data_IF_226401165769
#
_entry.id   IF_226401165769
#
_cell.length_a   1.000
_cell.length_b   1.000
_cell.length_c   1.000
_cell.angle_alpha   90.00
_cell.angle_beta   90.00
_cell.angle_gamma   90.00
#
_symmetry.space_group_name_H-M   'P 1'
#
loop_
_entity.id
_entity.type
_entity.pdbx_description
1 polymer ?
#
# COMPACT_ATOMS: atom_id res chain seq x y z
N UNK A 1 25.00 42.80 -0.39
CA UNK A 1 24.33 42.57 -0.99
C UNK A 1 23.31 41.17 -0.28
N UNK A 2 22.11 41.76 -0.25
CA UNK A 2 21.15 40.70 0.41
C UNK A 2 20.89 39.82 -0.32
N UNK A 3 20.78 38.64 -0.31
CA UNK A 3 20.02 37.43 -0.64
C UNK A 3 18.80 37.60 -1.11
N UNK A 4 19.20 37.35 -2.56
CA UNK A 4 17.69 37.32 -2.80
C UNK A 4 16.61 36.41 -2.30
N UNK A 5 15.81 36.01 -1.88
CA UNK A 5 14.62 34.92 -1.15
C UNK A 5 14.06 34.36 -2.63
N UNK A 6 14.85 33.20 -2.82
CA UNK A 6 13.98 32.44 -4.03
C UNK A 6 12.98 31.68 -3.93
N UNK A 7 11.88 31.65 -4.76
CA UNK A 7 10.49 30.71 -4.23
C UNK A 7 10.97 29.17 -4.55
N UNK A 8 10.43 28.66 -4.16
CA UNK A 8 10.92 26.67 -3.80
C UNK A 8 9.16 26.52 -3.84
N UNK A 9 8.86 25.67 -4.51
CA UNK A 9 7.69 25.03 -4.32
C UNK A 9 8.14 23.77 -3.41
N UNK A 10 7.27 23.84 -2.12
CA UNK A 10 7.10 22.74 -1.24
C UNK A 10 5.75 22.01 -1.26
N UNK A 11 5.64 21.15 -0.54
CA UNK A 11 4.15 20.26 -0.84
C UNK A 11 4.46 19.28 1.00
N UNK A 12 3.45 20.03 1.77
CA UNK A 12 2.99 19.41 3.02
C UNK A 12 2.32 18.09 2.74
N UNK A 13 2.58 17.47 3.49
CA UNK A 13 0.90 15.98 3.73
C UNK A 13 0.77 16.15 4.94
N UNK A 14 -1.34 16.26 4.82
CA UNK A 14 -1.47 15.98 6.11
C UNK A 14 -1.15 14.42 6.96
N UNK A 15 -0.72 14.80 7.87
CA UNK A 15 -0.72 13.36 8.68
C UNK A 15 -1.36 13.21 9.83
N UNK A 16 -1.60 12.42 10.23
CA UNK A 16 -2.72 12.20 11.73
C UNK A 16 -1.62 12.74 12.90
N UNK A 17 -2.50 13.81 13.79
CA UNK A 17 -1.76 14.00 14.88
C UNK A 17 -1.78 12.54 15.82
N UNK A 18 -0.16 12.78 16.64
CA UNK A 18 -0.06 11.63 17.06
C UNK A 18 0.11 12.41 18.89
N UNK A 19 -0.46 11.87 19.77
CA UNK A 19 -0.10 11.94 21.35
C UNK A 19 1.02 11.96 21.84
N UNK A 20 1.58 12.54 22.64
CA UNK A 20 2.64 11.78 23.61
C UNK A 20 2.82 10.25 23.70
N UNK A 21 1.58 9.74 24.50
CA UNK A 21 1.91 8.77 24.39
C UNK A 21 1.69 7.84 23.50
N UNK A 22 1.14 8.29 22.31
CA UNK A 22 1.44 7.63 21.05
C UNK A 22 2.60 7.07 20.42
N UNK A 23 3.65 8.36 20.55
CA UNK A 23 4.65 8.26 20.21
C UNK A 23 5.86 7.60 21.11
N UNK A 24 5.51 7.59 22.26
CA UNK A 24 6.24 6.34 23.58
C UNK A 24 5.54 5.49 22.94
N UNK A 25 4.29 4.85 22.70
CA UNK A 25 4.39 3.90 22.18
C UNK A 25 4.90 3.03 21.20
N UNK A 26 4.69 3.81 20.21
CA UNK A 26 5.13 3.31 19.14
C UNK A 26 6.84 3.05 19.31
N UNK A 27 7.40 3.73 20.22
CA UNK A 27 9.20 3.90 19.84
C UNK A 27 9.21 2.29 20.84
N UNK A 28 8.10 2.54 21.87
CA UNK A 28 8.74 1.47 22.82
C UNK A 28 8.37 -0.10 22.22
N UNK A 29 6.99 -0.18 21.15
CA UNK A 29 7.04 -1.07 19.92
C UNK A 29 7.86 -1.75 19.47
N UNK A 30 8.52 -0.57 18.81
CA UNK A 30 10.18 -0.62 17.67
C UNK A 30 11.15 -1.26 18.45
N UNK A 31 11.25 -0.56 19.83
CA UNK A 31 12.96 -1.37 20.82
C UNK A 31 12.09 -2.74 21.01
N UNK A 32 11.20 -3.35 20.79
CA UNK A 32 10.54 -4.65 21.53
C UNK A 32 11.27 -5.22 20.41
N UNK A 33 12.33 -4.96 18.95
CA UNK A 33 11.80 -5.75 18.35
C UNK A 33 14.01 -5.78 17.77
N UNK A 34 14.46 -4.93 19.07
CA UNK A 34 15.88 -4.96 19.09
C UNK A 34 16.41 -6.17 19.68
N UNK A 35 17.41 -7.29 19.36
CA UNK A 35 18.28 -8.14 19.77
C UNK A 35 19.93 -7.72 19.65
N UNK A 36 20.26 -7.75 21.00
CA UNK A 36 21.74 -7.77 21.57
C UNK A 36 22.64 -8.26 20.23
N UNK A 37 24.07 -7.49 20.16
CA UNK A 37 24.56 -8.32 19.29
C UNK A 37 26.04 -7.56 19.70
N UNK A 38 26.99 -8.63 19.16
CA UNK A 38 28.61 -8.59 19.60
C UNK A 38 29.16 -7.29 19.94
N UNK A 39 29.87 -6.99 20.67
CA UNK A 39 30.68 -5.56 21.33
C UNK A 39 29.21 -4.57 21.53
N UNK A 40 28.37 -4.90 22.06
CA UNK A 40 27.34 -3.76 22.51
C UNK A 40 26.65 -3.52 21.50
N UNK A 41 26.65 -3.99 19.93
CA UNK A 41 25.86 -3.64 19.29
C UNK A 41 24.34 -4.17 19.04
N UNK A 42 24.01 -3.39 18.25
CA UNK A 42 21.71 -4.21 17.97
C UNK A 42 21.77 -4.46 16.87
N UNK A 43 20.75 -5.43 16.56
CA UNK A 43 20.42 -5.05 15.71
C UNK A 43 18.60 -5.71 14.97
N UNK A 44 17.93 -5.59 14.35
CA UNK A 44 16.49 -5.89 14.48
C UNK A 44 16.47 -7.31 14.25
N UNK A 45 15.43 -7.87 14.75
CA UNK A 45 14.79 -9.26 14.85
C UNK A 45 14.94 -9.37 13.26
N UNK A 46 14.62 -10.44 12.92
CA UNK A 46 15.43 -11.01 11.40
C UNK A 46 13.16 -11.23 10.49
N UNK A 47 12.88 -11.44 11.72
CA UNK A 47 11.16 -11.13 11.36
C UNK A 47 11.27 -12.48 10.05
N UNK A 48 11.79 -13.28 10.25
CA UNK A 48 11.50 -14.56 8.79
C UNK A 48 10.38 -15.27 9.50
N UNK A 49 9.81 -15.53 11.11
CA UNK A 49 8.35 -16.03 11.25
C UNK A 49 7.37 -14.97 11.83
N UNK A 50 7.48 -13.95 10.74
CA UNK A 50 6.11 -13.14 10.74
C UNK A 50 5.56 -13.25 9.26
N UNK A 51 3.92 -12.90 9.59
CA UNK A 51 3.63 -12.81 8.25
C UNK A 51 3.04 -11.54 8.67
N UNK A 52 2.95 -10.24 7.70
CA UNK A 52 2.04 -8.75 7.74
C UNK A 52 0.63 -9.06 7.01
N UNK A 53 -0.06 -8.99 7.59
CA UNK A 53 -1.54 -8.65 7.26
C UNK A 53 -2.13 -7.36 7.16
N UNK A 54 -2.80 -6.96 6.11
CA UNK A 54 -3.10 -5.93 5.78
C UNK A 54 -4.43 -5.93 4.63
N UNK A 55 -5.36 -4.52 5.27
CA UNK A 55 -6.58 -4.61 4.02
C UNK A 55 -6.57 -3.28 3.38
N UNK A 56 -7.44 -2.90 1.79
CA UNK A 56 -6.85 -2.47 1.31
C UNK A 56 -8.13 -1.90 0.28
N UNK A 57 -8.60 -0.76 0.37
CA UNK A 57 -9.68 -0.56 -0.92
C UNK A 57 -8.82 -0.60 -2.33
N UNK A 58 -9.07 -0.99 -3.02
CA UNK A 58 -9.03 -0.76 -4.70
C UNK A 58 -9.97 -0.18 -5.27
N UNK A 59 -9.68 1.25 -5.84
CA UNK A 59 -10.59 1.70 -6.28
C UNK A 59 -10.09 1.21 -7.95
N UNK A 60 -11.41 1.22 -8.59
CA UNK A 60 -11.48 0.59 -10.13
C UNK A 60 -11.15 1.98 -11.07
N UNK A 61 -11.08 2.73 -10.85
CA UNK A 61 -10.68 4.15 -11.70
C UNK A 61 -10.12 5.23 -10.34
N UNK A 62 -9.00 5.73 -10.75
CA UNK A 62 -8.45 7.01 -9.92
C UNK A 62 -9.33 8.17 -10.20
N UNK A 63 -9.76 9.15 -9.52
CA UNK A 63 -10.08 10.53 -9.57
C UNK A 63 -9.33 11.37 -10.78
N UNK A 64 -8.11 11.59 -10.36
CA UNK A 64 -7.12 11.82 -10.97
C UNK A 64 -6.10 11.14 -11.86
N UNK A 65 -6.57 10.73 -13.26
CA UNK A 65 -5.44 9.95 -13.93
C UNK A 65 -4.71 10.82 -15.02
N UNK A 66 -3.43 10.66 -15.12
CA UNK A 66 -2.47 11.26 -16.47
C UNK A 66 -2.93 10.55 -17.25
N UNK A 67 -3.08 10.94 -18.99
CA UNK A 67 -2.83 10.59 -19.83
C UNK A 67 -2.15 11.10 -20.48
N UNK A 68 -1.29 10.23 -21.65
CA UNK A 68 -0.45 10.45 -22.30
C UNK A 68 -1.53 10.53 -23.85
N UNK A 69 -1.61 11.94 -24.17
CA UNK A 69 -2.53 11.93 -25.19
C UNK A 69 -1.65 12.84 -26.73
N UNK A 70 -1.34 12.93 -27.77
CA UNK A 70 -1.03 13.61 -28.64
C UNK A 70 -1.85 15.39 -28.74
N UNK A 71 -1.62 16.08 -29.99
CA UNK A 71 -2.29 17.26 -29.66
C UNK A 71 -3.26 17.17 -30.37
N UNK A 72 -3.17 16.05 -31.47
CA UNK A 72 -4.60 16.16 -32.02
C UNK A 72 -5.45 15.34 -32.10
N UNK A 73 -4.93 14.61 -30.58
CA UNK A 73 -6.20 12.86 -29.83
C UNK A 73 -7.06 13.37 -28.82
N UNK A 74 -8.03 13.68 -28.81
CA UNK A 74 -9.49 14.08 -28.04
C UNK A 74 -9.03 12.93 -26.88
N UNK A 75 -8.96 13.87 -25.21
CA UNK A 75 -9.12 13.52 -24.00
C UNK A 75 -9.98 12.27 -23.64
N UNK A 76 -9.99 11.32 -23.64
CA UNK A 76 -11.00 10.12 -23.22
C UNK A 76 -12.24 10.93 -21.96
N UNK A 77 -13.30 11.22 -22.25
CA UNK A 77 -14.10 12.07 -21.23
C UNK A 77 -14.40 11.10 -20.35
N UNK A 78 -14.15 10.93 -18.75
CA UNK A 78 -14.92 10.09 -18.00
C UNK A 78 -15.73 10.92 -16.78
N UNK A 79 -16.70 10.78 -16.43
CA UNK A 79 -17.91 11.08 -16.13
C UNK A 79 -18.24 10.27 -15.08
N UNK A 80 -18.34 11.07 -13.60
CA UNK A 80 -19.06 9.98 -12.35
C UNK A 80 -19.73 11.39 -11.52
N UNK A 81 -20.93 10.71 -10.82
CA UNK A 81 -21.76 12.16 -10.25
C UNK A 81 -21.08 12.46 -8.72
N UNK A 82 -20.63 11.76 -8.45
CA UNK A 82 -19.23 12.25 -7.29
C UNK A 82 -17.92 11.00 -7.09
N UNK A 83 -17.12 11.31 -6.22
CA UNK A 83 -16.03 10.34 -6.14
C UNK A 83 -16.52 8.94 -5.47
N UNK A 84 -17.74 9.29 -4.49
CA UNK A 84 -18.44 8.07 -3.31
C UNK A 84 -18.92 7.16 -4.42
N UNK A 85 -18.96 6.88 -5.58
CA UNK A 85 -19.37 6.62 -6.42
C UNK A 85 -18.56 5.62 -7.44
N UNK A 86 -17.10 5.70 -7.61
CA UNK A 86 -16.41 4.78 -7.99
C UNK A 86 -16.51 3.62 -7.24
N UNK A 87 -16.64 2.61 -7.42
CA UNK A 87 -16.70 1.05 -7.41
C UNK A 87 -15.19 0.61 -6.85
N UNK A 88 -15.14 0.07 -5.46
CA UNK A 88 -13.66 -0.03 -4.59
C UNK A 88 -14.31 -1.06 -4.03
N UNK A 89 -13.12 -2.43 -3.97
CA UNK A 89 -13.08 -3.87 -3.47
C UNK A 89 -11.91 -3.73 -2.40
N UNK A 90 -12.49 -4.25 -1.87
CA UNK A 90 -11.65 -4.43 -0.73
C UNK A 90 -10.31 -5.68 -0.10
N UNK A 91 -9.43 -5.56 -0.65
CA UNK A 91 -8.44 -6.90 0.07
C UNK A 91 -7.77 -7.08 0.63
N UNK A 92 -7.76 -8.29 1.18
CA UNK A 92 -6.91 -8.69 2.22
C UNK A 92 -5.49 -9.26 1.63
N UNK A 93 -4.13 -8.25 2.00
CA UNK A 93 -2.92 -8.82 1.14
C UNK A 93 -2.35 -9.84 2.81
N UNK A 94 -1.64 -10.72 2.58
CA UNK A 94 -0.61 -11.52 3.47
C UNK A 94 1.20 -11.07 2.66
N UNK A 95 2.08 -10.92 3.56
CA UNK A 95 3.16 -10.80 2.98
C UNK A 95 4.23 -11.22 4.23
N UNK A 96 5.26 -12.13 3.99
CA UNK A 96 6.59 -12.63 5.02
C UNK A 96 7.51 -11.72 4.05
N UNK A 97 8.64 -11.61 5.04
CA UNK A 97 10.33 -11.33 4.17
C UNK A 97 10.47 -11.78 3.08
N UNK A 98 10.62 -11.69 2.25
CA UNK A 98 11.44 -12.13 0.79
C UNK A 98 12.71 -13.04 1.58
N UNK A 99 13.02 -13.97 1.34
CA UNK A 99 14.27 -15.15 1.46
C UNK A 99 14.70 -16.13 0.80
N UNK A 100 15.97 -16.25 0.42
CA UNK A 100 16.46 -16.90 -0.42
C UNK A 100 16.68 -18.65 -0.10
N UNK A 101 15.97 -19.17 -0.50
CA UNK A 101 16.09 -21.08 -0.30
C UNK A 101 17.32 -21.52 -0.64
N UNK A 102 18.86 -21.98 0.04
CA UNK A 102 19.63 -22.60 -0.42
C UNK A 102 19.28 -23.74 -1.11
N UNK A 103 18.85 -25.29 -0.15
CA UNK A 103 18.17 -25.96 -0.57
C UNK A 103 17.38 -25.89 -2.17
N UNK A 104 16.65 -24.96 -2.48
CA UNK A 104 15.96 -25.08 -3.55
C UNK A 104 16.52 -24.07 -4.76
N UNK A 105 17.30 -23.31 -4.41
CA UNK A 105 18.45 -22.27 -5.15
C UNK A 105 17.31 -21.32 -5.58
N UNK A 106 16.32 -21.20 -5.00
CA UNK A 106 15.21 -19.69 -5.81
C UNK A 106 15.28 -18.92 -4.34
N UNK A 107 14.38 -17.92 -4.02
CA UNK A 107 14.00 -16.56 -4.37
C UNK A 107 12.68 -16.70 -3.79
N UNK A 108 12.00 -16.96 -2.62
CA UNK A 108 10.97 -17.09 -2.09
C UNK A 108 10.74 -14.93 -2.11
N UNK A 109 9.52 -14.99 -2.90
CA UNK A 109 9.67 -13.38 -2.89
C UNK A 109 8.63 -12.65 -2.07
N UNK A 110 7.94 -13.35 -0.56
CA UNK A 110 7.46 -13.08 0.31
C UNK A 110 5.61 -12.65 0.09
N UNK A 111 5.17 -13.20 -0.94
CA UNK A 111 4.30 -12.66 -1.18
C UNK A 111 3.76 -14.09 -0.86
N UNK A 112 2.51 -14.32 -0.16
CA UNK A 112 1.75 -15.13 0.16
C UNK A 112 -0.04 -15.13 -0.24
N UNK A 113 -0.49 -13.81 -0.52
CA UNK A 113 -1.57 -14.54 -1.25
C UNK A 113 -2.04 -12.97 -0.76
N UNK A 114 -3.32 -12.44 -2.03
CA UNK A 114 -3.87 -11.73 -2.17
C UNK A 114 -5.80 -12.09 -2.16
N UNK A 115 -6.81 -12.17 -1.22
CA UNK A 115 -8.10 -12.22 -1.51
C UNK A 115 -9.14 -11.35 -1.18
N UNK A 116 -10.18 -11.21 -2.03
CA UNK A 116 -11.18 -10.07 -2.46
C UNK A 116 -12.09 -10.26 -1.28
N UNK A 117 -12.17 -9.35 -0.54
CA UNK A 117 -13.75 -9.14 0.08
C UNK A 117 -15.38 -9.37 -0.57
N UNK A 118 -15.36 -10.46 -1.72
CA UNK A 118 -16.11 -10.25 -2.75
C UNK A 118 -17.25 -11.49 -2.08
N UNK A 119 -18.63 -11.10 -2.11
CA UNK A 119 -19.68 -12.16 -2.72
C UNK A 119 -19.43 -13.29 -4.04
N UNK A 120 -19.53 -14.41 -3.86
CA UNK A 120 -19.54 -15.10 -5.26
C UNK A 120 -21.17 -15.51 -5.29
N UNK A 121 -21.24 -14.90 -6.45
CA UNK A 121 -22.95 -15.39 -6.87
C UNK A 121 -23.18 -16.19 -8.07
N UNK A 122 -23.34 -17.42 -8.25
CA UNK A 122 -23.83 -17.75 -9.49
C UNK A 122 -23.94 -17.31 -10.49
N UNK A 123 -23.60 -17.15 -11.96
CA UNK A 123 -24.43 -16.01 -13.12
C UNK A 123 -25.42 -16.43 -13.32
N UNK A 124 -26.56 -15.68 -12.81
CA UNK A 124 -27.48 -15.38 -13.25
C UNK A 124 -27.97 -15.48 -14.31
N UNK A 125 -28.42 -15.98 -15.13
CA UNK A 125 -29.18 -16.20 -16.28
C UNK A 125 -30.12 -15.34 -16.96
N UNK A 126 -29.91 -14.42 -17.43
CA UNK A 126 -30.68 -13.09 -17.54
C UNK A 126 -31.34 -13.32 -19.35
N UNK A 127 -31.53 -14.39 -19.91
CA UNK A 127 -32.15 -14.80 -20.77
C UNK A 127 -32.79 -15.95 -20.36
N UNK A 128 -34.16 -16.25 -21.07
CA UNK A 128 -34.83 -17.48 -22.00
C UNK A 128 -34.38 -17.81 -22.51
N UNK A 129 -33.39 -17.80 -23.49
CA UNK A 129 -33.29 -17.73 -24.60
C UNK A 129 -31.65 -18.12 -24.87
N UNK A 130 -30.80 -18.82 -23.85
CA UNK A 130 -29.75 -19.50 -24.30
C UNK A 130 -29.50 -20.45 -22.57
#
# INVERSE_FOLDING_TARGET
MQETKRLKGRSSYVKPALMDANKIERVTFALGFLRPGPHGSHFFDDMYNRVHVDEKWFFFTKVKRTFYVYEDEELVHRAAKSKRFITKVMFLAAVARPRYDHHLKCTFDGKLGIWPFVQRIPAARNSKNR
#
